data_IF_742652752658
#
_entry.id   IF_742652752658
#
_cell.length_a   1.000
_cell.length_b   1.000
_cell.length_c   1.000
_cell.angle_alpha   90.00
_cell.angle_beta   90.00
_cell.angle_gamma   90.00
#
_symmetry.space_group_name_H-M   'P 1'
#
loop_
_entity.id
_entity.type
_entity.pdbx_description
1 polymer ?
#
# COMPACT_ATOMS: atom_id res chain seq x y z
N UNK A 1 18.03 -2.64 10.09
CA UNK A 1 17.48 -2.03 8.64
C UNK A 1 16.26 -1.98 7.81
N UNK A 2 14.91 -0.92 8.45
CA UNK A 2 13.80 -1.13 8.30
C UNK A 2 13.10 0.19 7.69
N UNK A 3 13.11 0.00 5.77
CA UNK A 3 13.03 1.02 5.07
C UNK A 3 12.25 0.73 3.77
N UNK A 4 12.91 -0.75 3.69
CA UNK A 4 12.21 -1.04 2.14
C UNK A 4 10.57 -1.67 1.80
N UNK A 5 9.89 -1.19 2.72
CA UNK A 5 8.59 -1.58 2.14
C UNK A 5 8.30 -3.02 3.01
N UNK A 6 8.94 -4.10 3.64
CA UNK A 6 8.71 -4.92 4.01
C UNK A 6 7.97 -5.12 5.36
N UNK A 7 7.62 -3.77 6.00
CA UNK A 7 7.03 -4.20 7.45
C UNK A 7 5.45 -3.82 6.93
N UNK A 8 4.58 -5.27 7.50
CA UNK A 8 3.33 -5.56 7.05
C UNK A 8 2.74 -6.00 8.42
N UNK A 9 1.82 -5.06 8.38
CA UNK A 9 1.05 -4.06 7.85
C UNK A 9 2.08 -2.57 8.07
N UNK A 10 2.18 -1.99 7.35
CA UNK A 10 2.63 -1.04 6.80
C UNK A 10 1.81 0.26 8.47
N UNK A 11 2.79 1.31 8.54
CA UNK A 11 1.97 2.44 9.01
C UNK A 11 1.19 3.21 8.23
N UNK A 12 0.07 3.31 8.48
CA UNK A 12 -0.46 4.58 7.98
C UNK A 12 -0.28 5.45 7.17
N UNK A 13 0.61 6.08 8.12
CA UNK A 13 0.82 7.47 7.43
C UNK A 13 2.48 7.34 6.12
N UNK A 14 2.93 6.27 6.62
CA UNK A 14 4.33 5.80 5.77
C UNK A 14 3.25 5.69 4.34
N UNK A 15 2.27 5.10 4.09
CA UNK A 15 1.19 4.86 2.83
C UNK A 15 0.58 6.34 2.30
N UNK A 16 0.44 6.82 2.83
CA UNK A 16 -0.11 8.55 2.94
C UNK A 16 0.90 9.67 2.34
N UNK A 17 2.20 9.45 3.01
CA UNK A 17 3.60 9.78 2.16
C UNK A 17 3.91 9.22 0.97
N UNK A 18 3.81 7.76 0.58
CA UNK A 18 4.30 7.53 -0.56
C UNK A 18 3.20 7.96 -1.87
N UNK A 19 1.79 7.75 -1.30
CA UNK A 19 1.04 8.15 -2.35
C UNK A 19 1.31 9.84 -2.81
N UNK A 20 1.43 10.62 -1.91
CA UNK A 20 1.89 11.67 -2.35
C UNK A 20 2.51 12.10 -2.87
N UNK A 21 4.13 11.39 -2.39
CA UNK A 21 4.85 11.46 -3.38
C UNK A 21 4.92 11.16 -4.71
N UNK A 22 4.18 10.21 -4.99
CA UNK A 22 3.29 9.86 -6.39
C UNK A 22 2.55 11.26 -6.90
N UNK A 23 2.09 12.44 -6.60
CA UNK A 23 1.29 12.97 -6.86
C UNK A 23 -0.19 12.93 -6.97
N UNK A 24 -0.54 11.90 -5.98
CA UNK A 24 -2.16 11.05 -5.42
C UNK A 24 -2.37 11.97 -4.26
N UNK A 25 -3.45 11.89 -3.66
CA UNK A 25 -4.31 13.07 -3.03
C UNK A 25 -4.15 11.54 -1.86
N UNK A 26 -4.38 12.16 -0.59
CA UNK A 26 -4.66 11.43 0.54
C UNK A 26 -5.56 10.05 0.53
N UNK A 27 -6.79 10.60 0.22
CA UNK A 27 -7.97 9.44 -0.08
C UNK A 27 -7.67 8.34 -0.76
N UNK A 28 -6.86 8.80 -1.68
CA UNK A 28 -6.10 7.61 -2.84
C UNK A 28 -5.50 6.58 -1.25
N UNK A 29 -4.69 7.09 -0.96
CA UNK A 29 -3.62 6.20 0.38
C UNK A 29 -4.55 5.58 1.19
N UNK A 30 -5.24 6.13 1.23
CA UNK A 30 -6.65 5.81 2.81
C UNK A 30 -7.62 4.49 1.73
N UNK A 31 -8.27 4.80 0.56
CA UNK A 31 -8.97 3.64 0.23
C UNK A 31 -7.75 2.64 -0.32
N UNK A 32 -6.71 2.54 -0.86
CA UNK A 32 -5.77 1.44 -0.63
C UNK A 32 -5.57 1.13 0.85
N UNK A 33 -5.17 2.01 1.41
CA UNK A 33 -4.62 0.91 3.15
C UNK A 33 -5.96 0.09 3.85
N UNK A 34 -7.04 1.10 3.43
CA UNK A 34 -8.19 0.08 4.03
C UNK A 34 -8.60 -1.47 2.93
N UNK A 35 -8.66 -0.74 2.18
CA UNK A 35 -8.64 -2.05 1.19
C UNK A 35 -7.76 -3.24 1.84
N UNK A 36 -6.42 -3.33 1.93
CA UNK A 36 -5.73 -3.99 2.43
C UNK A 36 -5.25 -4.44 3.33
N UNK A 37 -5.69 -3.58 4.57
CA UNK A 37 -6.18 -3.97 5.95
C UNK A 37 -7.38 -4.95 6.60
N UNK A 38 -8.72 -5.10 5.44
CA UNK A 38 -10.07 -5.68 5.03
C UNK A 38 -9.66 -6.96 4.95
N UNK A 39 -8.26 -6.83 4.24
CA UNK A 39 -7.77 -8.61 4.14
C UNK A 39 -6.75 -8.86 4.61
N UNK A 40 -6.26 -8.68 5.46
CA UNK A 40 -5.32 -8.98 6.89
C UNK A 40 -3.95 -8.73 6.09
N UNK A 41 -3.39 -7.94 4.85
CA UNK A 41 -2.47 -7.35 3.93
C UNK A 41 -2.05 -8.55 3.02
N UNK A 42 -3.46 -9.41 2.81
CA UNK A 42 -3.39 -10.37 1.86
C UNK A 42 -3.88 -10.33 0.88
N UNK A 43 -2.86 -10.59 -0.81
CA UNK A 43 -3.01 -10.50 -2.06
C UNK A 43 -4.00 -11.50 -2.64
N UNK A 44 -3.39 -11.61 -4.25
CA UNK A 44 -4.31 -12.91 -4.90
C UNK A 44 -3.89 -14.46 -3.77
N UNK A 45 -4.44 -15.28 -4.39
CA UNK A 45 -4.85 -16.09 -3.96
C UNK A 45 -4.33 -16.71 -2.08
N UNK A 46 -4.88 -15.37 -1.26
CA UNK A 46 -5.10 -15.62 -0.14
C UNK A 46 -3.40 -15.43 0.27
N UNK A 47 -2.28 -14.68 -0.73
CA UNK A 47 -0.93 -14.79 -0.46
C UNK A 47 -0.65 -13.53 0.39
N UNK A 48 0.50 -13.86 1.76
CA UNK A 48 0.58 -12.75 2.59
C UNK A 48 1.50 -11.19 1.46
N UNK A 49 1.10 -10.05 1.75
CA UNK A 49 1.48 -9.02 1.10
C UNK A 49 3.24 -9.02 1.47
N UNK A 50 4.36 -9.15 1.36
CA UNK A 50 5.52 -9.03 1.36
C UNK A 50 6.36 -7.66 1.26
N UNK A 51 5.76 -7.09 -0.14
CA UNK A 51 6.21 -5.49 0.07
C UNK A 51 4.70 -4.61 -0.09
N UNK A 52 4.57 -4.25 0.32
CA UNK A 52 3.50 -3.14 0.57
C UNK A 52 3.53 -1.82 -0.59
N UNK A 53 4.35 -1.27 -0.96
CA UNK A 53 5.16 -0.31 -2.35
C UNK A 53 4.68 -0.47 -3.15
N UNK A 54 5.31 -2.29 -3.64
CA UNK A 54 5.25 -2.81 -4.96
C UNK A 54 3.88 -3.09 -4.95
N UNK A 55 3.39 -3.32 -4.08
CA UNK A 55 1.34 -3.77 -4.56
C UNK A 55 0.77 -2.31 -4.10
N UNK A 56 0.94 -1.29 -3.68
CA UNK A 56 0.67 0.15 -4.04
C UNK A 56 1.16 0.78 -5.42
N UNK A 57 2.32 0.56 -6.23
CA UNK A 57 2.39 0.65 -7.37
C UNK A 57 2.11 0.36 -8.15
N UNK A 58 1.65 -1.14 -8.51
CA UNK A 58 0.45 -2.02 -9.24
C UNK A 58 -1.20 -1.29 -8.84
N UNK A 59 -1.06 -0.57 -8.10
CA UNK A 59 -2.90 -0.34 -7.25
C UNK A 59 -2.72 1.33 -8.07
N UNK A 60 -1.48 1.79 -7.86
CA UNK A 60 -1.82 3.36 -8.79
C UNK A 60 -1.76 2.83 -10.40
N UNK A 61 -1.06 2.41 -10.42
CA UNK A 61 -1.02 2.19 -12.26
C UNK A 61 -2.47 1.49 -12.82
N UNK A 62 -2.82 0.68 -11.82
CA UNK A 62 -4.71 0.67 -12.51
C UNK A 62 -6.03 1.28 -13.14
N UNK A 63 -5.53 2.94 -12.24
CA UNK A 63 -6.26 4.09 -13.02
C UNK A 63 -4.96 4.78 -13.59
N UNK A 64 -4.46 4.46 -13.93
CA UNK A 64 -3.74 5.07 -15.03
C UNK A 64 -4.03 4.02 -16.47
#
# INVERSE_FOLDING_TARGET
>A
MDGFGNKIPPLKEHVVIYFIQKGLRERDALDFFKYYSNRDWTGKRNKPVLNWKRVAWNWIMSFL
#
